data_IF_321531085780
#
_entry.id   IF_321531085780
#
_cell.length_a   1.000
_cell.length_b   1.000
_cell.length_c   1.000
_cell.angle_alpha   90.00
_cell.angle_beta   90.00
_cell.angle_gamma   90.00
#
_symmetry.space_group_name_H-M   'P 1'
#
loop_
_entity.id
_entity.type
_entity.pdbx_description
1 polymer ?
#
# COMPACT_ATOMS: atom_id res chain seq x y z
N UNK A 1 20.06 -17.29 22.99
CA UNK A 1 18.96 -16.19 23.19
C UNK A 1 19.75 -14.69 23.44
N UNK A 2 19.33 -13.71 22.40
CA UNK A 2 19.56 -12.48 22.41
C UNK A 2 19.14 -12.03 23.58
N UNK A 3 20.23 -11.61 25.10
CA UNK A 3 19.73 -10.57 25.89
C UNK A 3 19.77 -9.39 25.82
N UNK A 4 18.18 -8.63 24.62
CA UNK A 4 18.49 -7.31 24.59
C UNK A 4 18.50 -6.57 26.16
N UNK A 5 19.38 -5.65 26.26
CA UNK A 5 19.35 -4.52 27.07
C UNK A 5 17.80 -3.81 27.39
N UNK A 6 17.53 -3.00 28.75
CA UNK A 6 16.02 -2.85 28.65
C UNK A 6 16.08 -1.14 27.83
N UNK A 7 17.58 -0.49 27.59
CA UNK A 7 17.33 0.21 26.40
C UNK A 7 17.45 0.30 25.14
N UNK A 8 17.90 -0.80 24.88
CA UNK A 8 17.59 -1.21 22.82
C UNK A 8 16.44 -1.68 23.02
N UNK A 9 15.71 -2.49 24.11
CA UNK A 9 14.24 -2.77 23.90
C UNK A 9 13.34 -1.10 23.73
N UNK A 10 13.76 -0.11 24.78
CA UNK A 10 13.31 1.05 24.05
C UNK A 10 13.20 1.73 23.15
N UNK A 11 14.20 1.42 22.68
CA UNK A 11 14.88 2.52 21.04
C UNK A 11 14.46 1.50 20.16
N UNK A 12 14.14 0.17 20.23
CA UNK A 12 13.72 -0.14 19.10
C UNK A 12 11.29 -0.09 19.29
N UNK A 13 11.34 -0.11 20.43
CA UNK A 13 10.39 0.13 19.96
C UNK A 13 9.71 1.59 19.75
N UNK A 14 10.43 2.65 20.02
CA UNK A 14 10.58 3.88 19.73
C UNK A 14 10.77 3.83 18.04
N UNK A 15 11.36 3.44 17.67
CA UNK A 15 11.87 3.18 16.19
C UNK A 15 10.59 2.26 15.26
N UNK A 16 9.78 1.40 16.03
CA UNK A 16 9.33 0.51 15.53
C UNK A 16 7.45 1.84 15.37
N UNK A 17 7.16 2.26 16.43
CA UNK A 17 6.40 3.36 16.86
C UNK A 17 6.59 4.39 15.65
N UNK A 18 7.33 4.97 15.18
CA UNK A 18 8.14 6.05 14.21
C UNK A 18 7.58 5.37 13.24
N UNK A 19 7.91 4.04 12.66
CA UNK A 19 7.65 3.47 11.56
C UNK A 19 6.36 3.10 10.97
N UNK A 20 5.85 2.88 12.22
CA UNK A 20 4.10 2.68 12.16
C UNK A 20 3.70 4.10 11.36
N UNK A 21 4.05 4.82 12.36
CA UNK A 21 3.30 6.01 12.46
C UNK A 21 3.43 6.71 10.87
N UNK A 22 4.63 6.68 10.43
CA UNK A 22 5.27 7.50 9.41
C UNK A 22 4.66 6.11 7.83
N UNK A 23 4.01 5.05 7.89
CA UNK A 23 3.49 4.16 6.97
C UNK A 23 2.33 3.64 7.22
N UNK A 24 1.81 4.32 8.34
CA UNK A 24 -0.24 4.24 8.05
C UNK A 24 -0.51 5.91 7.72
N UNK A 25 -1.67 5.25 6.74
CA UNK A 25 -2.10 6.65 6.39
C UNK A 25 -3.09 7.44 7.13
N UNK A 26 -3.47 8.66 6.63
CA UNK A 26 -4.44 9.46 7.57
C UNK A 26 -5.69 8.86 7.65
N UNK A 27 -6.59 8.78 8.50
CA UNK A 27 -8.38 8.18 8.73
C UNK A 27 -8.57 9.06 6.94
N UNK A 28 -9.47 7.37 6.75
CA UNK A 28 -9.67 8.08 5.05
C UNK A 28 -9.21 7.12 3.90
N UNK A 29 -8.41 6.74 4.29
CA UNK A 29 -7.15 6.68 3.59
C UNK A 29 -6.26 7.58 2.64
N UNK A 30 -6.32 8.38 3.75
CA UNK A 30 -5.53 9.78 2.82
C UNK A 30 -4.20 10.07 3.25
N UNK A 31 -3.17 10.20 2.24
CA UNK A 31 -2.14 10.84 2.30
C UNK A 31 -1.82 11.69 2.98
N UNK A 32 -1.03 11.15 3.92
CA UNK A 32 0.40 12.57 4.77
C UNK A 32 0.66 13.42 4.37
N UNK A 33 1.42 13.29 3.12
CA UNK A 33 2.26 14.33 2.72
C UNK A 33 1.32 15.49 1.63
N UNK A 34 0.20 14.70 0.87
CA UNK A 34 -0.38 15.54 -0.39
C UNK A 34 -1.98 15.60 0.03
N UNK A 35 -2.30 15.02 0.89
CA UNK A 35 -3.69 14.41 1.08
C UNK A 35 -4.65 14.14 0.30
N UNK A 36 -3.68 13.22 -0.77
CA UNK A 36 -4.60 12.38 -2.05
C UNK A 36 -5.45 11.19 -1.19
N UNK A 37 -5.66 10.16 -2.48
CA UNK A 37 -6.23 9.03 -1.66
C UNK A 37 -5.02 7.78 -1.68
N UNK A 38 -5.19 6.97 -0.74
CA UNK A 38 -4.30 5.71 -1.18
C UNK A 38 -5.15 4.99 -1.03
N UNK A 39 -4.58 3.93 -2.53
CA UNK A 39 -5.41 3.08 -2.89
C UNK A 39 -4.67 1.84 -2.87
N UNK A 40 -5.00 0.48 -3.58
CA UNK A 40 -3.75 -0.36 -4.37
C UNK A 40 -4.74 -0.73 -5.39
N UNK A 41 -3.81 -0.40 -6.74
CA UNK A 41 -3.62 -0.19 -8.21
C UNK A 41 -3.81 -1.85 -8.99
N UNK A 42 -4.92 -2.79 -9.67
CA UNK A 42 -4.71 -3.50 -10.29
C UNK A 42 -3.31 -3.56 -11.20
N UNK A 43 -2.43 -5.05 -10.72
CA UNK A 43 -1.19 -4.86 -11.73
C UNK A 43 -0.96 -6.22 -12.64
N UNK A 44 -2.00 -7.28 -12.38
CA UNK A 44 -2.00 -8.40 -12.75
C UNK A 44 -3.48 -8.72 -12.70
N UNK A 45 -3.47 -10.01 -13.67
CA UNK A 45 -4.57 -11.53 -13.66
C UNK A 45 -4.03 -12.95 -13.70
N UNK A 46 -3.90 -13.94 -12.60
CA UNK A 46 -3.66 -14.75 -12.88
C UNK A 46 -4.50 -16.18 -12.55
N UNK A 47 -5.28 -16.81 -13.11
CA UNK A 47 -6.16 -17.84 -13.06
C UNK A 47 -7.37 -17.29 -12.29
N UNK A 48 -7.80 -16.51 -13.09
CA UNK A 48 -9.01 -15.99 -12.24
C UNK A 48 -8.89 -14.61 -11.18
N UNK A 49 -7.78 -14.32 -10.71
CA UNK A 49 -7.71 -13.69 -9.23
C UNK A 49 -6.68 -12.76 -10.02
N UNK A 50 -6.87 -11.36 -9.51
CA UNK A 50 -6.29 -10.15 -9.48
C UNK A 50 -5.12 -9.89 -8.62
N UNK A 51 -4.11 -9.28 -8.99
CA UNK A 51 -2.91 -9.28 -8.10
C UNK A 51 -3.20 -7.79 -8.26
N UNK A 52 -2.44 -6.51 -6.78
CA UNK A 52 -2.78 -5.16 -6.82
C UNK A 52 -1.24 -5.15 -6.11
N UNK A 53 -0.75 -3.48 -6.44
CA UNK A 53 0.18 -3.47 -5.73
C UNK A 53 0.17 -2.94 -4.52
N UNK A 54 1.20 -2.63 -3.94
CA UNK A 54 1.39 -1.93 -2.64
C UNK A 54 0.57 -0.71 -2.67
N UNK A 55 -0.09 -0.71 -1.48
CA UNK A 55 -0.92 0.82 -1.06
C UNK A 55 0.11 2.24 -1.56
N UNK A 56 -0.42 3.07 -2.88
CA UNK A 56 0.22 4.34 -2.71
C UNK A 56 -1.00 5.23 -2.92
N UNK A 57 -0.79 6.45 -2.72
CA UNK A 57 -1.26 7.68 -3.03
C UNK A 57 -0.94 7.89 -4.37
N UNK A 58 -2.45 7.81 -4.94
CA UNK A 58 -2.55 8.30 -6.33
C UNK A 58 -2.15 9.30 -6.88
N UNK A 59 -1.93 10.53 -5.74
CA UNK A 59 -1.35 11.83 -6.82
C UNK A 59 0.08 11.79 -6.30
N UNK A 60 0.77 11.29 -5.32
CA UNK A 60 2.12 11.94 -5.61
C UNK A 60 2.83 10.40 -5.44
N UNK A 61 2.27 9.30 -5.45
CA UNK A 61 3.26 8.07 -5.67
C UNK A 61 3.81 7.51 -4.36
N UNK A 62 3.42 8.24 -3.14
CA UNK A 62 4.07 7.50 -2.10
C UNK A 62 3.37 6.08 -1.57
N UNK A 63 4.51 5.15 -1.22
CA UNK A 63 4.07 4.09 -1.00
C UNK A 63 3.91 4.01 0.65
N UNK A 64 2.92 3.03 1.20
CA UNK A 64 2.35 2.82 2.51
C UNK A 64 2.31 1.34 2.70
N UNK A 65 3.48 0.76 3.33
CA UNK A 65 3.61 -0.74 3.05
C UNK A 65 2.59 -1.65 3.36
N UNK A 66 2.36 -0.95 5.05
CA UNK A 66 1.57 -1.45 5.94
C UNK A 66 0.09 -1.28 5.95
N UNK A 67 -0.24 -0.64 4.84
CA UNK A 67 -1.50 -0.15 4.98
C UNK A 67 -2.38 -1.24 4.41
N UNK A 68 -3.09 -2.08 4.98
CA UNK A 68 -4.00 -3.28 4.67
C UNK A 68 -5.21 -2.86 4.80
N UNK A 69 -5.45 -1.79 5.34
CA UNK A 69 -7.47 -1.61 5.28
C UNK A 69 -7.62 -0.40 3.92
N UNK A 70 -6.93 -0.54 3.00
CA UNK A 70 -6.97 0.52 1.64
C UNK A 70 -7.83 0.03 0.51
N UNK A 71 -8.66 1.21 -0.10
CA UNK A 71 -9.77 -0.11 -1.69
C UNK A 71 -8.79 -0.50 -2.62
N UNK A 72 -9.47 -1.15 -3.21
CA UNK A 72 -8.84 -1.57 -4.39
C UNK A 72 -9.20 -1.35 -5.60
N UNK A 73 -8.76 -0.95 -6.24
CA UNK A 73 -9.31 0.01 -8.01
C UNK A 73 -9.32 -0.42 -9.21
N UNK A 74 -9.28 -0.20 -10.42
CA UNK A 74 -8.91 -1.03 -11.33
C UNK A 74 -9.20 -2.06 -12.57
N UNK A 75 -9.82 -2.87 -11.42
CA UNK A 75 -10.29 -4.23 -12.23
C UNK A 75 -11.33 -4.37 -13.35
N UNK A 76 -12.08 -3.15 -13.19
CA UNK A 76 -12.76 -3.19 -14.33
C UNK A 76 -12.18 -2.73 -15.72
N UNK A 77 -11.38 -1.86 -15.48
CA UNK A 77 -10.41 -0.84 -16.73
C UNK A 77 -10.11 -2.22 -16.85
N UNK A 78 -9.06 -3.31 -16.35
CA UNK A 78 -8.07 -3.85 -16.44
C UNK A 78 -8.89 -5.17 -17.19
N UNK A 79 -10.03 -5.53 -16.58
CA UNK A 79 -10.86 -6.34 -17.97
C UNK A 79 -10.88 -6.14 -18.97
N UNK A 80 -11.89 -4.58 -19.37
CA UNK A 80 -11.55 -3.86 -20.45
C UNK A 80 -10.40 -4.02 -21.54
N UNK A 81 -9.11 -3.75 -20.94
CA UNK A 81 -7.82 -3.63 -21.81
C UNK A 81 -7.44 -5.34 -22.18
N UNK A 82 -7.73 -6.19 -21.35
CA UNK A 82 -8.22 -7.65 -21.63
C UNK A 82 -8.52 -8.38 -22.71
N UNK A 83 -10.37 -8.01 -22.67
CA UNK A 83 -10.89 -7.70 -23.49
C UNK A 83 -10.71 -7.50 -24.74
N UNK A 84 -10.47 -6.18 -25.11
CA UNK A 84 -10.33 -5.15 -26.63
C UNK A 84 -9.32 -6.20 -27.46
N UNK A 85 -9.86 -6.58 -28.24
CA UNK A 85 -9.04 -7.21 -29.28
C UNK A 85 -7.67 -6.11 -29.80
N UNK A 86 -6.45 -6.81 -29.82
CA UNK A 86 -5.40 -6.02 -30.17
C UNK A 86 -5.02 -6.28 -31.30
N UNK A 87 -5.35 -5.76 -32.63
CA UNK A 87 -4.89 -5.53 -33.74
C UNK A 87 -3.82 -5.25 -34.02
N UNK A 88 -2.46 -5.73 -34.51
CA UNK A 88 -1.33 -6.04 -34.40
C UNK A 88 -1.29 -5.22 -36.15
#
# INVERSE_FOLDING_TARGET
MTNLSPEALAEIKKNLDEHIETQTPLPGNICKTCNGEVIKKVTGLYMGKFFYSFPECNKCGRIYFYATNVPTVGEEAFRRILEQPFTI
#
